data_IF_028537293602
#
_entry.id   IF_028537293602
#
_cell.length_a   1.000
_cell.length_b   1.000
_cell.length_c   1.000
_cell.angle_alpha   90.00
_cell.angle_beta   90.00
_cell.angle_gamma   90.00
#
_symmetry.space_group_name_H-M   'P 1'
#
loop_
_entity.id
_entity.type
_entity.pdbx_description
1 polymer ?
#
# COMPACT_ATOMS: atom_id res chain seq x y z
N UNK A 1 31.33 -1.66 -12.98
CA UNK A 1 31.79 -0.89 -14.00
C UNK A 1 32.01 0.77 -12.68
N UNK A 2 31.32 0.99 -11.91
CA UNK A 2 31.51 2.28 -10.95
C UNK A 2 32.68 2.42 -9.96
N UNK A 3 33.06 1.19 -9.80
CA UNK A 3 34.32 1.31 -8.89
C UNK A 3 35.48 1.81 -9.74
N UNK A 4 35.83 0.97 -11.28
CA UNK A 4 36.47 0.98 -11.80
C UNK A 4 37.46 2.50 -12.36
N UNK A 5 35.96 3.71 -12.60
CA UNK A 5 36.54 5.00 -12.87
C UNK A 5 37.25 5.99 -11.91
N UNK A 6 37.48 4.90 -10.40
CA UNK A 6 38.29 5.54 -9.58
C UNK A 6 39.83 5.86 -10.16
N UNK A 7 40.43 4.56 -11.06
CA UNK A 7 41.55 4.32 -11.24
C UNK A 7 41.60 5.26 -12.69
N UNK A 8 40.59 6.13 -13.05
CA UNK A 8 41.15 7.28 -13.65
C UNK A 8 42.31 8.26 -13.67
N UNK A 9 41.90 7.97 -11.58
CA UNK A 9 43.38 9.10 -11.40
C UNK A 9 44.08 8.81 -11.15
N UNK A 10 44.42 7.25 -11.03
CA UNK A 10 46.09 6.72 -11.26
C UNK A 10 46.47 6.78 -12.33
N UNK A 11 45.62 6.60 -13.77
CA UNK A 11 45.90 6.64 -15.40
C UNK A 11 46.68 7.96 -15.55
N UNK A 12 45.51 8.98 -14.73
CA UNK A 12 45.99 10.47 -15.37
C UNK A 12 47.26 10.82 -14.31
N UNK A 13 47.48 10.35 -13.57
CA UNK A 13 48.50 10.73 -12.49
C UNK A 13 49.77 10.27 -12.60
N UNK A 14 49.76 9.12 -13.22
CA UNK A 14 50.90 7.93 -13.97
C UNK A 14 50.96 8.39 -15.10
N UNK A 15 50.43 8.94 -16.07
CA UNK A 15 50.51 9.65 -17.38
C UNK A 15 51.75 9.82 -17.83
N UNK A 16 52.73 9.58 -19.24
CA UNK A 16 54.53 9.87 -19.05
C UNK A 16 54.04 11.09 -20.59
N UNK A 17 53.31 11.01 -20.94
CA UNK A 17 52.72 11.62 -22.08
C UNK A 17 51.45 12.15 -22.12
N UNK A 18 51.26 13.65 -23.09
CA UNK A 18 49.69 13.83 -23.54
C UNK A 18 48.96 13.10 -24.16
N UNK A 19 49.55 12.18 -25.53
CA UNK A 19 48.94 11.12 -25.39
C UNK A 19 48.28 10.49 -24.98
N UNK A 20 49.03 9.71 -23.96
CA UNK A 20 48.46 8.64 -23.32
C UNK A 20 47.44 8.96 -22.15
N UNK A 21 47.32 10.36 -21.52
CA UNK A 21 46.48 10.95 -20.82
C UNK A 21 45.10 11.40 -21.43
N UNK A 22 45.25 11.39 -22.89
CA UNK A 22 44.11 11.49 -23.99
C UNK A 22 43.25 10.17 -24.08
N UNK A 23 44.08 9.19 -23.96
CA UNK A 23 43.67 7.96 -24.40
C UNK A 23 43.05 7.13 -23.39
N UNK A 24 43.44 7.66 -21.90
CA UNK A 24 43.13 7.17 -20.96
C UNK A 24 41.83 8.10 -20.24
N UNK A 25 41.82 9.57 -21.00
CA UNK A 25 40.50 10.12 -20.67
C UNK A 25 39.17 9.23 -21.44
N UNK A 26 39.82 8.63 -23.32
CA UNK A 26 39.13 8.36 -23.75
C UNK A 26 38.25 7.29 -23.31
N UNK A 27 39.01 6.41 -22.61
CA UNK A 27 38.67 5.36 -22.14
C UNK A 27 37.75 5.38 -20.74
N UNK A 28 38.14 6.61 -19.72
CA UNK A 28 37.10 6.79 -18.76
C UNK A 28 35.78 7.26 -19.53
N UNK A 29 35.58 7.98 -20.62
CA UNK A 29 34.41 8.29 -21.25
C UNK A 29 33.69 6.95 -21.60
N UNK A 30 34.23 6.32 -22.38
CA UNK A 30 33.63 4.49 -22.60
C UNK A 30 33.12 3.94 -21.41
N UNK A 31 34.13 3.71 -20.32
CA UNK A 31 33.67 2.93 -19.05
C UNK A 31 32.32 3.53 -18.53
N UNK A 32 32.42 4.82 -18.71
CA UNK A 32 31.49 5.93 -17.96
C UNK A 32 29.44 5.41 -18.79
N UNK A 33 30.05 5.73 -20.39
CA UNK A 33 28.64 5.65 -21.14
C UNK A 33 28.64 4.24 -21.15
N UNK A 34 29.28 3.59 -21.22
CA UNK A 34 28.54 1.67 -21.11
C UNK A 34 28.47 1.61 -19.43
N UNK A 35 29.27 2.25 -18.12
CA UNK A 35 28.12 1.95 -17.39
C UNK A 35 26.14 2.48 -17.14
N UNK A 36 26.55 3.76 -17.59
CA UNK A 36 25.34 4.51 -17.86
C UNK A 36 24.27 3.79 -18.10
N UNK A 37 24.68 2.99 -19.56
CA UNK A 37 24.08 2.35 -20.48
C UNK A 37 22.89 1.11 -19.70
N UNK A 38 23.92 0.32 -19.41
CA UNK A 38 23.69 -0.87 -18.51
C UNK A 38 23.12 -0.36 -16.95
N UNK A 39 22.75 0.40 -16.48
CA UNK A 39 22.49 0.99 -15.77
C UNK A 39 20.88 1.27 -15.54
N UNK A 40 20.56 2.47 -16.74
CA UNK A 40 19.53 2.33 -17.61
C UNK A 40 18.12 1.35 -17.90
N UNK A 41 19.89 0.40 -18.56
CA UNK A 41 18.41 -0.69 -19.10
C UNK A 41 18.43 -1.54 -17.77
N UNK A 42 19.64 -1.77 -17.06
CA UNK A 42 18.80 -2.61 -15.66
C UNK A 42 17.71 -2.44 -14.56
N UNK A 43 17.71 -0.56 -14.80
CA UNK A 43 16.94 0.01 -13.85
C UNK A 43 15.40 0.06 -14.44
N UNK A 44 15.38 0.16 -16.23
CA UNK A 44 14.03 -0.25 -16.72
C UNK A 44 13.79 -1.41 -16.98
N UNK A 45 14.38 -2.29 -17.19
CA UNK A 45 13.91 -4.07 -16.63
C UNK A 45 13.14 -4.41 -15.25
N UNK A 46 14.20 -3.87 -14.45
CA UNK A 46 13.54 -3.91 -12.93
C UNK A 46 12.31 -3.12 -12.94
N UNK A 47 12.07 -1.98 -13.11
CA UNK A 47 10.58 -1.47 -12.96
C UNK A 47 9.41 -1.85 -13.49
N UNK A 48 9.67 -2.74 -15.17
CA UNK A 48 8.42 -3.52 -15.64
C UNK A 48 8.18 -4.24 -14.62
N UNK A 49 9.43 -5.29 -14.53
CA UNK A 49 8.74 -6.43 -13.43
C UNK A 49 8.13 -6.25 -12.37
N UNK A 50 8.71 -5.48 -11.77
CA UNK A 50 7.95 -5.05 -10.27
C UNK A 50 6.73 -4.54 -10.36
N UNK A 51 6.47 -3.25 -11.52
CA UNK A 51 4.84 -2.90 -11.49
C UNK A 51 4.31 -3.91 -12.33
N UNK A 52 4.66 -5.04 -12.75
CA UNK A 52 3.86 -6.31 -13.78
C UNK A 52 3.81 -7.73 -12.30
N UNK A 53 4.30 -7.18 -11.10
CA UNK A 53 4.39 -8.06 -10.08
C UNK A 53 3.41 -7.07 -9.28
N UNK A 54 3.35 -6.51 -8.82
CA UNK A 54 2.23 -5.35 -8.43
C UNK A 54 1.02 -5.43 -8.92
N UNK A 55 0.71 -5.54 -10.73
CA UNK A 55 -0.56 -5.33 -10.98
C UNK A 55 -1.41 -6.99 -11.01
N UNK A 56 -0.11 -8.08 -11.14
CA UNK A 56 -0.92 -9.33 -10.82
C UNK A 56 -1.52 -9.76 -9.27
N UNK A 57 -0.86 -8.71 -8.18
CA UNK A 57 -0.93 -9.04 -6.80
C UNK A 57 -2.50 -8.40 -6.89
N UNK A 58 -2.50 -7.18 -7.36
CA UNK A 58 -3.81 -5.82 -7.74
C UNK A 58 -4.98 -6.80 -8.13
N UNK A 59 -4.93 -7.46 -9.34
CA UNK A 59 -5.76 -8.38 -9.82
C UNK A 59 -6.23 -9.82 -9.00
N UNK A 60 -5.30 -10.01 -8.56
CA UNK A 60 -5.67 -11.67 -7.42
C UNK A 60 -6.60 -10.77 -6.51
N UNK A 61 -6.14 -9.38 -5.50
CA UNK A 61 -6.81 -9.68 -4.64
C UNK A 61 -7.73 -9.11 -5.02
N UNK A 62 -8.23 -8.02 -6.17
CA UNK A 62 -9.79 -7.76 -6.79
C UNK A 62 -9.96 -8.91 -6.84
N UNK A 63 -9.88 -9.77 -7.71
CA UNK A 63 -10.76 -11.04 -7.72
C UNK A 63 -11.34 -11.89 -6.79
N UNK A 64 -10.41 -11.97 -5.63
CA UNK A 64 -10.28 -12.83 -4.32
C UNK A 64 -11.86 -11.48 -3.23
N UNK A 65 -11.54 -10.67 -3.68
CA UNK A 65 -12.56 -9.29 -2.86
C UNK A 65 -13.85 -9.81 -3.51
N UNK A 66 -14.01 -9.91 -4.89
CA UNK A 66 -15.54 -10.13 -5.55
C UNK A 66 -15.70 -11.16 -5.36
N UNK A 67 -15.40 -12.19 -4.83
CA UNK A 67 -15.93 -13.72 -4.45
C UNK A 67 -16.14 -14.06 -3.05
N UNK A 68 -15.73 -12.76 -2.19
CA UNK A 68 -15.91 -12.93 -0.55
C UNK A 68 -17.67 -12.10 0.11
N UNK A 69 -17.83 -13.13 0.84
CA UNK A 69 -19.17 -12.89 1.20
C UNK A 69 -19.32 -11.40 1.42
N UNK A 70 -20.85 -10.95 1.54
CA UNK A 70 -21.10 -9.52 1.79
C UNK A 70 -20.73 -9.45 3.58
N UNK A 71 -20.51 -10.08 4.08
CA UNK A 71 -20.53 -10.15 5.45
C UNK A 71 -19.00 -10.06 5.91
N UNK A 72 -18.19 -10.45 5.59
CA UNK A 72 -16.94 -10.61 5.35
C UNK A 72 -16.14 -9.24 4.52
N UNK A 73 -16.81 -8.96 3.52
CA UNK A 73 -17.03 -6.99 3.06
C UNK A 73 -16.82 -6.48 4.36
N UNK A 74 -18.30 -6.48 4.20
CA UNK A 74 -18.44 -5.26 5.35
C UNK A 74 -17.65 -5.62 7.04
N UNK A 75 -17.35 -6.60 7.51
CA UNK A 75 -16.48 -5.99 8.55
C UNK A 75 -14.83 -5.63 8.10
N UNK A 76 -14.40 -5.58 6.97
CA UNK A 76 -13.20 -4.21 6.70
C UNK A 76 -13.83 -2.83 6.77
N UNK A 77 -14.73 -3.33 5.63
CA UNK A 77 -15.15 -1.85 5.42
C UNK A 77 -14.33 -1.33 4.18
N UNK A 78 -14.95 -0.48 3.35
CA UNK A 78 -14.50 0.18 2.05
C UNK A 78 -12.64 1.10 1.92
N UNK A 79 -12.75 1.69 3.03
CA UNK A 79 -11.62 2.15 3.44
C UNK A 79 -10.41 1.41 3.39
N UNK A 80 -10.44 0.42 4.19
CA UNK A 80 -9.56 -0.45 4.55
C UNK A 80 -9.04 -1.31 2.90
N UNK A 81 -10.01 -1.40 2.42
CA UNK A 81 -9.71 -2.59 0.92
C UNK A 81 -8.97 -1.14 0.13
N UNK A 82 -9.68 -0.12 -0.17
CA UNK A 82 -8.86 1.04 -1.39
C UNK A 82 -7.22 1.13 -0.40
N UNK A 83 -6.94 1.11 0.77
CA UNK A 83 -6.10 1.58 1.38
C UNK A 83 -5.02 0.37 1.12
N UNK A 84 -5.60 -0.75 1.11
CA UNK A 84 -4.88 -2.24 0.45
C UNK A 84 -4.64 -2.00 -1.19
N UNK A 85 -5.49 -1.76 -1.77
CA UNK A 85 -5.47 -1.85 -3.55
C UNK A 85 -4.75 -0.22 -3.74
N UNK A 86 -4.40 0.38 -3.19
CA UNK A 86 -3.82 1.92 -3.32
C UNK A 86 -2.14 2.04 -2.70
N UNK A 87 -2.31 2.39 -1.19
CA UNK A 87 -1.16 2.56 -0.47
C UNK A 87 -0.08 1.38 -0.07
N UNK A 88 -1.24 0.15 0.37
CA UNK A 88 -0.21 -0.71 0.90
C UNK A 88 0.52 -1.37 -0.72
N UNK A 89 -0.04 -1.36 -1.53
CA UNK A 89 0.63 -2.08 -2.76
C UNK A 89 1.75 -1.21 -3.49
N UNK A 90 1.66 0.46 -3.35
CA UNK A 90 2.67 1.38 -3.38
C UNK A 90 3.80 1.07 -2.13
N UNK A 91 3.25 0.65 -1.16
CA UNK A 91 4.58 0.21 -0.25
C UNK A 91 4.93 -1.18 -0.66
N UNK A 92 4.35 -2.14 -0.94
CA UNK A 92 5.10 -2.59 -2.06
C UNK A 92 5.93 -2.94 -2.91
N UNK A 93 5.83 -1.80 -3.32
CA UNK A 93 6.57 -1.46 -4.87
C UNK A 93 7.84 -0.82 -3.63
N UNK A 94 7.85 0.31 -3.48
CA UNK A 94 8.83 1.22 -2.65
C UNK A 94 9.80 0.47 -2.30
N UNK A 95 8.92 -0.51 -0.84
CA UNK A 95 9.72 -0.51 0.14
C UNK A 95 10.14 -2.00 0.69
N UNK A 96 9.26 -3.07 -0.49
CA UNK A 96 10.04 -4.21 -0.60
C UNK A 96 10.64 -5.04 -1.91
N UNK A 97 10.20 -4.19 -3.44
CA UNK A 97 11.16 -4.49 -4.74
C UNK A 97 12.12 -3.81 -5.06
N UNK A 98 11.61 -2.69 -4.69
CA UNK A 98 12.96 -1.52 -4.83
C UNK A 98 14.13 -1.65 -4.41
N UNK A 99 13.64 -1.78 -3.01
CA UNK A 99 14.63 -2.40 -1.96
C UNK A 99 15.79 -3.50 -2.25
N UNK A 100 14.97 -4.20 -2.62
CA UNK A 100 15.04 -5.83 -2.94
C UNK A 100 16.74 -5.48 -4.30
N UNK A 101 15.55 -4.80 -5.16
CA UNK A 101 16.96 -4.32 -6.70
C UNK A 101 18.23 -3.83 -5.87
N UNK A 102 17.35 -2.78 -5.04
CA UNK A 102 18.96 -1.53 -4.30
C UNK A 102 19.97 -2.41 -3.45
N UNK A 103 19.28 -3.52 -2.71
CA UNK A 103 20.46 -4.45 -1.60
C UNK A 103 21.15 -5.06 -3.15
N UNK A 104 20.53 -5.87 -4.33
CA UNK A 104 21.36 -6.48 -5.24
C UNK A 104 22.38 -5.45 -6.19
N UNK A 105 21.63 -4.46 -6.11
CA UNK A 105 22.96 -3.03 -6.73
C UNK A 105 24.15 -2.41 -5.87
N UNK A 106 23.84 -2.20 -4.64
CA UNK A 106 24.59 -1.77 -3.68
C UNK A 106 25.52 -2.90 -2.97
N UNK A 107 24.52 -3.99 -2.92
CA UNK A 107 26.06 -5.27 -2.65
C UNK A 107 26.85 -5.61 -3.98
N UNK A 108 26.73 -5.35 -5.01
CA UNK A 108 27.61 -5.31 -6.38
C UNK A 108 28.69 -4.60 -6.05
N UNK A 109 28.14 -3.12 -5.89
CA UNK A 109 29.40 -2.15 -6.13
C UNK A 109 30.20 -2.36 -4.77
N UNK A 110 29.68 -2.59 -3.92
CA UNK A 110 30.67 -2.97 -2.52
C UNK A 110 31.30 -3.90 -2.93
N UNK A 111 30.93 -4.78 -3.03
CA UNK A 111 31.71 -6.28 -3.61
C UNK A 111 33.20 -5.97 -4.46
N UNK A 112 32.31 -5.54 -5.21
CA UNK A 112 33.38 -5.02 -6.52
C UNK A 112 34.28 -4.06 -5.90
N UNK A 113 34.38 -3.28 -4.93
CA UNK A 113 34.83 -2.12 -4.60
C UNK A 113 35.92 -2.95 -3.61
N UNK A 114 35.39 -4.19 -2.64
CA UNK A 114 36.44 -4.44 -2.04
C UNK A 114 37.85 -5.67 -2.70
N UNK A 115 36.69 -6.37 -3.82
CA UNK A 115 37.81 -6.86 -4.27
C UNK A 115 39.12 -6.19 -5.00
N UNK A 116 38.72 -4.61 -5.48
CA UNK A 116 40.19 -3.62 -6.15
C UNK A 116 40.54 -3.31 -5.07
N UNK A 117 40.28 -3.08 -3.62
CA UNK A 117 40.93 -3.08 -2.98
C UNK A 117 41.91 -3.91 -1.93
N UNK A 118 41.05 -4.91 -1.84
CA UNK A 118 41.98 -6.75 -1.70
C UNK A 118 43.36 -6.56 -2.93
N UNK A 119 42.81 -5.85 -4.31
CA UNK A 119 44.32 -6.18 -5.52
C UNK A 119 45.05 -5.00 -5.45
N UNK A 120 44.92 -3.74 -5.03
CA UNK A 120 45.38 -2.77 -4.34
C UNK A 120 46.40 -3.01 -3.33
N UNK A 121 45.77 -3.26 -2.08
CA UNK A 121 46.91 -3.21 -1.09
C UNK A 121 45.81 -3.99 0.06
N UNK A 122 45.89 -5.10 0.51
CA UNK A 122 45.27 -5.55 2.04
C UNK A 122 45.23 -4.76 3.14
N UNK A 123 46.42 -3.91 3.63
CA UNK A 123 46.56 -3.04 4.22
C UNK A 123 45.82 -2.06 3.97
N UNK A 124 45.23 -1.35 3.33
CA UNK A 124 44.36 -0.41 2.56
C UNK A 124 42.75 -1.50 2.86
N UNK A 125 42.66 -2.43 2.43
CA UNK A 125 41.55 -2.77 2.58
C UNK A 125 40.95 -3.07 3.72
N UNK A 126 41.97 -3.21 4.94
CA UNK A 126 41.77 -3.59 6.66
C UNK A 126 41.84 -1.82 6.92
N UNK A 127 42.51 -0.89 6.56
CA UNK A 127 41.91 0.23 7.21
C UNK A 127 40.79 1.29 6.38
N UNK A 128 39.69 0.70 5.31
CA UNK A 128 38.96 1.31 5.36
C UNK A 128 38.05 0.18 5.60
N UNK A 129 37.53 -1.05 6.00
CA UNK A 129 37.27 -1.83 6.93
C UNK A 129 36.83 -0.97 8.00
N UNK A 130 38.26 -1.22 8.15
CA UNK A 130 38.04 -0.53 10.05
C UNK A 130 37.23 1.30 10.29
N UNK A 131 37.75 1.81 9.20
CA UNK A 131 36.93 2.64 9.33
C UNK A 131 35.80 3.14 9.09
N UNK A 132 35.03 2.44 8.30
CA UNK A 132 33.80 2.19 7.64
C UNK A 132 33.01 1.89 9.07
N UNK A 133 33.25 1.41 10.11
CA UNK A 133 32.72 0.64 11.18
C UNK A 133 32.11 1.50 12.06
N UNK A 134 32.61 2.87 12.33
CA UNK A 134 32.24 3.58 13.12
C UNK A 134 30.76 4.43 12.86
N UNK A 135 30.36 4.99 11.20
CA UNK A 135 28.96 5.54 10.68
C UNK A 135 27.93 4.35 10.67
N UNK A 136 28.72 2.89 10.63
CA UNK A 136 27.48 1.67 11.02
C UNK A 136 26.87 2.12 12.30
N UNK A 137 27.99 2.06 14.04
CA UNK A 137 27.85 1.91 14.84
C UNK A 137 26.88 3.07 15.56
N UNK A 138 27.50 4.32 15.40
CA UNK A 138 27.26 5.21 16.19
C UNK A 138 25.58 5.61 15.90
N UNK A 139 25.29 5.63 14.90
CA UNK A 139 23.58 5.62 14.60
C UNK A 139 22.87 5.05 15.38
N UNK A 140 23.22 3.84 16.22
CA UNK A 140 21.97 2.81 16.88
C UNK A 140 22.07 3.30 18.44
N UNK A 141 22.87 4.53 18.70
CA UNK A 141 23.00 5.17 19.69
C UNK A 141 21.52 6.05 19.92
N UNK A 142 21.95 7.05 18.81
CA UNK A 142 21.38 7.99 18.23
C UNK A 142 19.72 7.80 18.09
N UNK A 143 19.61 6.47 17.22
CA UNK A 143 18.43 5.89 16.88
C UNK A 143 17.46 6.08 18.04
N UNK A 144 17.78 5.79 19.42
CA UNK A 144 16.63 5.66 19.97
C UNK A 144 15.98 7.10 20.67
N UNK A 145 17.13 8.06 20.85
CA UNK A 145 16.59 9.57 20.49
C UNK A 145 15.72 9.95 19.44
N UNK A 146 16.10 9.71 18.26
CA UNK A 146 15.00 9.74 16.92
C UNK A 146 13.91 8.92 17.29
N UNK A 147 13.72 7.98 17.78
CA UNK A 147 12.63 7.08 17.85
C UNK A 147 11.74 7.94 18.67
N UNK A 148 12.07 8.24 19.99
CA UNK A 148 11.53 8.65 20.88
C UNK A 148 10.80 10.24 20.16
N UNK A 149 11.57 10.91 19.71
CA UNK A 149 11.21 12.04 18.82
C UNK A 149 10.17 11.65 17.99
N UNK A 150 10.29 10.55 17.44
CA UNK A 150 9.58 10.67 16.34
C UNK A 150 8.02 9.93 16.63
N UNK A 151 8.30 9.21 17.90
CA UNK A 151 6.56 8.69 18.48
C UNK A 151 6.14 9.54 19.10
N UNK A 152 6.66 10.87 20.20
CA UNK A 152 6.15 12.03 20.20
C UNK A 152 4.86 12.25 19.58
N UNK A 153 6.20 12.69 18.15
CA UNK A 153 5.42 13.78 17.00
C UNK A 153 4.44 12.59 16.61
N UNK A 154 4.32 11.52 16.20
CA UNK A 154 3.21 11.08 15.76
C UNK A 154 2.42 10.91 16.85
N UNK A 155 2.27 10.78 18.10
CA UNK A 155 1.12 10.79 19.07
C UNK A 155 0.70 12.58 18.84
N UNK A 156 1.02 13.82 18.74
CA UNK A 156 0.88 14.57 19.07
C UNK A 156 0.28 15.23 17.68
N UNK A 157 0.55 14.30 16.27
CA UNK A 157 0.12 14.34 15.09
C UNK A 157 -1.36 13.78 15.16
N UNK A 158 -1.66 12.70 15.76
CA UNK A 158 -2.61 12.03 15.65
C UNK A 158 -4.10 13.41 16.49
N UNK A 159 -3.62 13.53 18.01
CA UNK A 159 -4.24 14.12 18.20
C UNK A 159 -4.61 15.64 17.17
N UNK A 160 -3.74 16.37 16.90
CA UNK A 160 -4.28 16.92 16.19
C UNK A 160 -5.28 16.88 14.53
N UNK A 161 -4.73 15.49 13.75
CA UNK A 161 -5.80 15.21 12.89
C UNK A 161 -6.91 14.65 13.85
N UNK A 162 -7.39 14.46 14.96
CA UNK A 162 -8.49 14.22 15.46
C UNK A 162 -9.12 15.79 15.82
N UNK A 163 -8.66 16.44 15.96
CA UNK A 163 -9.20 17.76 16.33
C UNK A 163 -9.60 18.84 14.94
N UNK A 164 -8.98 18.65 13.95
CA UNK A 164 -9.41 19.04 12.83
C UNK A 164 -10.66 18.14 12.61
N UNK A 165 -10.52 16.93 12.20
CA UNK A 165 -12.19 15.88 12.58
C UNK A 165 -13.23 16.44 12.95
N UNK A 166 -13.13 17.37 14.13
CA UNK A 166 -13.92 17.67 15.12
C UNK A 166 -14.67 18.97 14.64
N UNK A 167 -13.65 19.89 14.04
CA UNK A 167 -13.69 21.20 13.42
C UNK A 167 -14.55 21.61 12.07
N UNK A 168 -13.88 20.57 11.00
CA UNK A 168 -14.74 20.31 9.81
C UNK A 168 -15.69 19.88 9.84
N UNK A 169 -15.91 18.50 11.06
CA UNK A 169 -17.43 17.84 11.03
C UNK A 169 -18.56 18.83 11.91
N UNK A 170 -17.51 19.78 12.84
CA UNK A 170 -18.59 20.65 13.41
C UNK A 170 -18.77 22.13 12.54
N UNK A 171 -18.28 22.43 11.29
CA UNK A 171 -18.52 23.32 10.71
C UNK A 171 -19.80 24.06 11.02
N UNK A 172 -20.84 23.54 10.64
CA UNK A 172 -22.35 24.05 10.38
C UNK A 172 -22.60 24.83 11.87
N UNK A 173 -22.20 23.92 12.83
CA UNK A 173 -22.17 24.25 14.54
C UNK A 173 -21.45 25.41 15.13
N UNK A 174 -20.29 25.60 14.48
CA UNK A 174 -19.41 26.60 15.06
C UNK A 174 -20.23 28.23 14.04
N UNK A 175 -20.47 27.96 12.62
CA UNK A 175 -20.99 29.14 11.88
C UNK A 175 -22.58 29.71 12.81
N UNK A 176 -23.08 28.53 12.91
CA UNK A 176 -24.53 28.77 13.89
C UNK A 176 -24.69 29.57 14.70
N UNK A 177 -23.83 29.32 15.75
CA UNK A 177 -23.50 29.78 16.98
C UNK A 177 -22.39 31.23 16.91
N UNK A 178 -21.76 31.69 15.78
CA UNK A 178 -20.83 32.89 16.29
C UNK A 178 -19.67 31.84 16.56
N UNK A 179 -18.93 31.33 16.41
CA UNK A 179 -18.01 31.03 17.21
C UNK A 179 -16.58 30.64 16.35
N UNK A 180 -16.11 31.12 15.30
CA UNK A 180 -15.50 31.02 14.32
C UNK A 180 -13.68 31.10 15.31
N UNK A 181 -14.28 32.52 15.91
CA UNK A 181 -12.96 32.88 16.45
C UNK A 181 -11.97 32.25 17.67
N UNK A 182 -12.94 31.89 18.19
CA UNK A 182 -12.76 30.74 19.38
C UNK A 182 -12.34 29.37 18.90
N UNK A 183 -12.38 28.64 18.20
CA UNK A 183 -12.19 27.59 17.52
C UNK A 183 -11.10 27.60 16.39
N UNK A 184 -10.96 29.16 15.63
CA UNK A 184 -9.45 29.34 15.35
C UNK A 184 -8.40 30.06 16.03
N UNK A 185 -8.59 30.00 17.33
CA UNK A 185 -8.03 29.74 18.36
C UNK A 185 -7.14 28.75 19.09
N UNK A 186 -8.51 27.73 19.60
CA UNK A 186 -8.16 26.48 19.74
C UNK A 186 -7.35 25.78 18.68
N UNK A 187 -7.21 26.01 17.65
CA UNK A 187 -6.89 25.75 16.17
C UNK A 187 -5.26 26.02 15.95
N UNK A 188 -5.23 26.96 16.40
CA UNK A 188 -3.59 27.97 16.39
C UNK A 188 -3.02 26.88 17.40
N UNK A 189 -3.78 27.14 18.67
CA UNK A 189 -2.91 26.38 19.75
C UNK A 189 -2.18 24.91 19.38
N UNK A 190 -3.50 24.18 19.19
CA UNK A 190 -2.72 22.28 18.37
C UNK A 190 -1.94 22.78 17.46
N UNK A 191 -2.08 23.36 16.44
CA UNK A 191 -0.93 23.69 15.84
C UNK A 191 0.07 24.09 15.91
N UNK A 192 0.50 24.81 17.23
CA UNK A 192 1.66 25.38 17.42
C UNK A 192 2.31 24.03 18.09
N UNK A 193 1.50 23.06 19.49
CA UNK A 193 1.73 21.92 19.56
C UNK A 193 2.43 20.82 19.20
N UNK A 194 1.77 20.87 17.84
CA UNK A 194 1.87 19.73 16.58
C UNK A 194 3.31 20.06 15.77
N UNK A 195 3.66 21.76 15.89
CA UNK A 195 4.55 22.29 15.51
C UNK A 195 5.65 21.75 16.13
N UNK A 196 5.96 22.30 17.58
CA UNK A 196 7.02 22.27 18.37
C UNK A 196 7.48 20.34 18.34
N UNK A 197 5.97 19.76 18.78
CA UNK A 197 6.75 18.26 18.32
C UNK A 197 7.85 17.75 16.69
N UNK A 198 7.10 18.50 15.91
CA UNK A 198 7.62 18.45 14.61
C UNK A 198 9.34 18.77 14.55
N UNK A 199 9.20 19.96 15.35
CA UNK A 199 10.45 20.69 15.24
C UNK A 199 11.49 19.79 16.15
N UNK A 200 11.18 19.63 17.40
CA UNK A 200 12.21 18.45 18.20
C UNK A 200 12.21 17.14 17.18
N UNK A 201 11.31 16.41 16.39
CA UNK A 201 11.72 15.35 15.51
C UNK A 201 12.92 15.62 14.86
N UNK A 202 12.38 16.60 13.62
CA UNK A 202 13.06 17.59 12.75
C UNK A 202 14.89 17.30 13.05
N UNK A 203 14.60 18.29 14.42
CA UNK A 203 16.20 18.19 14.58
C UNK A 203 17.17 17.77 15.30
N UNK A 204 16.55 16.25 15.71
CA UNK A 204 16.89 14.82 16.02
C UNK A 204 17.30 14.17 14.62
N UNK A 205 16.43 14.47 13.77
CA UNK A 205 16.84 14.14 12.49
C UNK A 205 18.21 14.76 11.87
N UNK A 206 18.14 16.02 11.84
CA UNK A 206 19.24 16.68 11.11
C UNK A 206 20.17 16.39 12.18
N UNK A 207 20.40 16.44 12.98
CA UNK A 207 21.57 16.29 14.55
C UNK A 207 22.23 14.80 13.81
N UNK A 208 21.71 13.54 13.84
CA UNK A 208 21.77 12.37 13.21
C UNK A 208 22.52 12.87 11.68
N UNK A 209 21.84 13.51 11.26
CA UNK A 209 22.11 13.13 9.55
C UNK A 209 23.88 13.56 9.60
N UNK A 210 24.17 15.11 10.06
CA UNK A 210 25.34 16.05 10.13
C UNK A 210 26.37 15.66 10.90
N UNK A 211 26.05 14.39 11.80
CA UNK A 211 27.03 13.81 12.77
C UNK A 211 27.76 12.66 11.87
N UNK A 212 26.56 11.77 11.33
CA UNK A 212 26.84 11.01 10.24
C UNK A 212 27.84 11.33 8.80
N UNK A 213 27.71 12.35 8.47
CA UNK A 213 28.23 13.36 7.31
C UNK A 213 29.59 13.74 7.99
N UNK A 214 29.72 14.23 8.69
CA UNK A 214 31.10 14.34 10.04
C UNK A 214 31.36 13.15 9.51
N UNK A 215 31.12 12.17 9.81
CA UNK A 215 32.12 10.84 10.09
C UNK A 215 32.54 10.54 8.71
N UNK A 216 31.55 10.32 8.20
CA UNK A 216 31.68 10.00 6.51
C UNK A 216 33.22 10.85 5.54
N UNK A 217 32.84 11.83 6.01
CA UNK A 217 33.55 12.86 5.32
C UNK A 217 35.32 12.83 5.92
N UNK A 218 35.36 12.44 7.16
CA UNK A 218 36.34 12.09 7.84
C UNK A 218 37.51 10.78 7.43
N UNK A 219 36.40 9.77 6.09
CA UNK A 219 37.19 8.55 6.14
C UNK A 219 37.89 8.69 4.94
N UNK A 220 37.75 9.93 4.19
CA UNK A 220 38.83 10.45 2.66
C UNK A 220 40.12 10.85 3.61
N UNK A 221 40.32 11.80 4.23
CA UNK A 221 41.55 11.99 4.83
C UNK A 221 42.06 11.21 5.57
N UNK A 222 41.31 10.10 6.09
CA UNK A 222 42.19 8.62 6.79
C UNK A 222 42.76 8.04 6.34
N UNK A 223 41.97 7.56 5.07
CA UNK A 223 42.30 6.70 3.75
C UNK A 223 43.41 7.23 2.82
N UNK A 224 43.32 8.54 2.95
CA UNK A 224 44.56 9.20 2.51
C UNK A 224 45.89 9.18 3.16
N UNK A 225 45.67 9.19 4.31
CA UNK A 225 47.02 9.26 5.23
C UNK A 225 47.70 7.83 5.13
N UNK A 226 46.85 6.78 5.72
CA UNK A 226 47.47 5.57 5.49
C UNK A 226 48.04 5.32 4.08
N UNK A 227 47.23 5.84 2.92
CA UNK A 227 47.89 5.77 1.36
C UNK A 227 49.36 6.38 1.69
N UNK A 228 49.32 7.13 1.98
CA UNK A 228 50.41 8.31 1.81
C UNK A 228 52.05 7.58 2.72
N UNK A 229 51.70 6.81 3.78
CA UNK A 229 52.42 6.53 4.59
C UNK A 229 53.01 5.01 4.01
N UNK A 230 52.44 4.26 2.95
CA UNK A 230 52.64 3.39 2.22
C UNK A 230 52.92 3.67 0.96
N UNK A 231 53.11 5.19 0.09
CA UNK A 231 53.67 5.53 -0.96
C UNK A 231 55.03 5.60 -0.20
N UNK A 232 55.27 6.39 1.08
CA UNK A 232 56.92 6.93 1.42
C UNK A 232 57.72 5.97 1.41
N UNK A 233 57.28 4.74 2.23
CA UNK A 233 57.55 3.39 2.07
C UNK A 233 58.20 2.50 1.02
N UNK A 234 57.38 3.29 -0.47
CA UNK A 234 57.75 2.80 -1.89
C UNK A 234 56.83 1.56 -1.94
N UNK A 235 55.56 1.65 -1.37
CA UNK A 235 54.67 0.12 -1.62
C UNK A 235 53.74 0.69 -2.94
N UNK A 236 53.22 1.61 -2.51
CA UNK A 236 52.54 2.64 -3.83
C UNK A 236 52.96 3.54 -4.45
N UNK A 237 52.48 3.55 -5.45
CA UNK A 237 52.65 5.03 -6.19
C UNK A 237 51.58 6.21 -5.80
N UNK A 238 51.32 7.49 -6.13
CA UNK A 238 50.76 8.60 -5.56
C UNK A 238 49.36 8.88 -6.14
N UNK A 239 49.17 7.98 -7.68
CA UNK A 239 47.92 7.68 -8.05
C UNK A 239 47.19 6.47 -7.82
N UNK A 240 47.82 5.53 -7.07
CA UNK A 240 47.47 4.48 -6.41
C UNK A 240 46.77 4.82 -5.33
N UNK A 241 47.27 5.82 -4.26
CA UNK A 241 46.76 6.17 -3.23
C UNK A 241 45.92 7.44 -2.78
N UNK A 242 45.55 8.08 -4.63
CA UNK A 242 44.43 9.06 -4.86
C UNK A 242 42.99 8.17 -4.75
N UNK A 243 43.67 6.68 -5.82
CA UNK A 243 42.40 5.94 -6.52
C UNK A 243 41.85 5.41 -5.63
N UNK A 244 42.96 4.85 -4.20
CA UNK A 244 42.20 4.41 -3.28
C UNK A 244 40.85 4.95 -2.34
N UNK A 245 41.65 6.15 -2.36
CA UNK A 245 41.02 7.96 -1.19
C UNK A 245 39.61 7.64 -1.87
N UNK A 246 39.24 8.01 -3.59
CA UNK A 246 38.43 7.96 -4.00
C UNK A 246 37.25 6.89 -4.30
N UNK A 247 38.10 5.83 -4.15
CA UNK A 247 37.35 4.29 -4.23
C UNK A 247 36.31 4.26 -2.53
N UNK A 248 37.09 5.07 -1.67
CA UNK A 248 36.59 4.48 -0.40
C UNK A 248 34.72 5.11 -0.48
N UNK A 249 34.25 5.95 -1.23
CA UNK A 249 32.78 6.33 -1.28
C UNK A 249 32.19 5.56 -1.99
N UNK A 250 33.15 4.48 -2.37
CA UNK A 250 31.90 2.83 -3.22
C UNK A 250 31.81 1.87 -2.14
N UNK A 251 32.68 1.99 -1.12
CA UNK A 251 32.19 0.73 -0.04
C UNK A 251 31.03 1.71 1.24
N UNK A 252 31.49 3.20 1.64
CA UNK A 252 30.88 3.82 2.44
C UNK A 252 29.30 3.89 2.60
N UNK A 253 29.06 4.23 0.91
CA UNK A 253 27.53 4.68 0.50
C UNK A 253 26.47 3.31 0.20
N UNK A 254 27.34 2.07 0.23
CA UNK A 254 26.68 0.70 -0.40
C UNK A 254 26.28 0.39 1.19
N UNK A 255 27.06 0.57 2.31
CA UNK A 255 26.79 0.18 3.46
C UNK A 255 25.66 0.93 4.00
N UNK A 256 26.06 2.23 3.30
CA UNK A 256 24.85 3.14 4.17
C UNK A 256 23.07 2.95 3.57
N UNK A 257 23.25 2.55 2.42
CA UNK A 257 22.19 2.15 1.28
C UNK A 257 21.46 0.79 1.72
N UNK A 258 22.23 -0.17 1.91
CA UNK A 258 21.98 -1.87 2.31
C UNK A 258 21.42 -1.94 3.87
N UNK A 259 21.84 -0.93 4.69
CA UNK A 259 21.37 -0.68 6.21
C UNK A 259 19.98 -0.28 5.80
N UNK A 260 19.62 0.41 5.14
CA UNK A 260 18.78 1.24 4.91
C UNK A 260 17.43 0.60 3.87
N UNK A 261 17.93 -0.27 3.22
CA UNK A 261 17.07 -1.03 2.20
C UNK A 261 16.64 -2.35 2.91
N UNK A 262 17.77 -3.10 4.05
CA UNK A 262 17.20 -4.44 4.90
C UNK A 262 15.89 -3.57 5.96
N UNK A 263 16.63 -2.87 6.19
CA UNK A 263 15.32 -1.89 7.24
C UNK A 263 13.96 -1.65 6.61
N UNK A 264 13.95 -1.44 5.37
CA UNK A 264 12.60 -1.13 4.52
C UNK A 264 11.92 -2.55 4.32
N UNK A 265 12.68 -3.58 3.28
CA UNK A 265 12.02 -4.99 3.66
C UNK A 265 11.68 -5.26 4.75
N UNK A 266 12.62 -5.23 6.28
CA UNK A 266 11.95 -5.81 7.41
C UNK A 266 10.59 -5.05 7.46
N UNK A 267 10.54 -3.72 7.75
CA UNK A 267 9.38 -3.13 7.69
C UNK A 267 8.43 -3.69 7.10
N UNK A 268 8.02 -3.86 5.61
CA UNK A 268 7.30 -3.86 4.82
C UNK A 268 6.58 -5.64 5.02
N UNK A 269 7.43 -6.06 6.53
CA UNK A 269 6.86 -7.59 6.58
C UNK A 269 5.36 -7.66 6.96
N UNK A 270 4.34 -6.62 7.87
CA UNK A 270 3.45 -6.67 8.05
C UNK A 270 2.41 -6.63 6.95
N UNK A 271 2.18 -5.40 6.49
CA UNK A 271 2.07 -5.22 4.40
C UNK A 271 1.94 -5.94 3.70
N UNK A 272 3.27 -6.91 3.60
CA UNK A 272 3.37 -8.50 2.78
C UNK A 272 1.99 -9.31 3.15
N UNK A 273 2.17 -9.36 4.79
CA UNK A 273 1.22 -10.30 5.42
C UNK A 273 0.17 -10.04 4.94
N UNK A 274 -0.38 -8.93 5.12
CA UNK A 274 -2.07 -8.09 5.18
C UNK A 274 -2.39 -8.50 3.63
N UNK A 275 -1.20 -8.60 2.74
CA UNK A 275 -1.61 -8.47 1.40
C UNK A 275 -1.77 -10.07 0.91
N UNK A 276 -1.22 -10.69 1.71
CA UNK A 276 -1.21 -12.52 1.10
C UNK A 276 -2.14 -12.78 1.85
N UNK A 277 -2.65 -12.41 3.02
CA UNK A 277 -4.10 -13.05 3.83
C UNK A 277 -5.27 -12.24 2.93
N UNK A 278 -5.12 -11.51 2.03
CA UNK A 278 -5.99 -10.87 1.24
C UNK A 278 -6.57 -11.69 0.00
N UNK A 279 -5.22 -12.11 -0.70
CA UNK A 279 -5.22 -13.21 -1.98
C UNK A 279 -5.24 -14.63 -1.29
N UNK A 280 -5.38 -14.45 0.04
CA UNK A 280 -5.80 -16.30 0.49
C UNK A 280 -7.01 -16.76 1.14
N UNK A 281 -8.28 -15.51 0.94
CA UNK A 281 -9.41 -15.62 1.41
C UNK A 281 -10.02 -16.75 0.90
N UNK A 282 -11.11 -17.33 1.69
CA UNK A 282 -11.31 -18.37 1.38
C UNK A 282 -12.27 -18.24 0.07
N UNK A 283 -12.01 -18.70 -0.77
CA UNK A 283 -13.22 -18.70 -1.76
C UNK A 283 -14.79 -19.31 -1.43
N UNK A 284 -15.90 -18.63 -1.79
CA UNK A 284 -17.02 -18.78 -1.28
C UNK A 284 -17.39 -19.74 -2.70
N UNK A 285 -16.76 -21.08 -2.09
CA UNK A 285 -17.46 -22.44 -3.11
C UNK A 285 -19.02 -22.71 -2.73
N UNK A 286 -19.63 -22.27 -3.88
CA UNK A 286 -21.36 -22.46 -3.48
C UNK A 286 -21.04 -24.40 -3.01
N UNK A 287 -21.56 -24.25 -1.99
CA UNK A 287 -21.76 -25.91 -1.74
C UNK A 287 -23.61 -26.14 -0.85
N UNK A 288 -24.36 -25.28 -1.88
CA UNK A 288 -25.54 -25.52 -1.50
C UNK A 288 -26.48 -26.69 -3.00
N UNK A 289 -27.44 -26.85 -2.49
CA UNK A 289 -28.20 -27.73 -3.50
C UNK A 289 -29.47 -26.56 -3.70
N UNK A 290 -29.69 -26.27 -4.95
CA UNK A 290 -29.94 -25.66 -6.08
C UNK A 290 -31.98 -25.78 -5.16
N UNK A 291 -32.43 -25.06 -4.95
CA UNK A 291 -33.58 -24.12 -4.63
C UNK A 291 -34.50 -24.14 -6.26
N UNK A 292 -35.89 -24.78 -6.11
CA UNK A 292 -37.03 -24.55 -7.47
C UNK A 292 -37.72 -23.36 -6.76
N UNK A 293 -39.02 -23.54 -7.78
CA UNK A 293 -39.60 -22.24 -7.40
C UNK A 293 -40.00 -22.25 -6.07
N UNK A 294 -39.85 -20.96 -5.19
CA UNK A 294 -40.09 -20.38 -3.90
C UNK A 294 -41.56 -20.34 -3.86
N UNK A 295 -42.11 -21.22 -2.46
CA UNK A 295 -43.04 -21.53 -2.13
C UNK A 295 -43.52 -21.40 -0.84
N UNK A 296 -42.80 -21.34 0.01
CA UNK A 296 -42.84 -20.85 1.53
C UNK A 296 -41.19 -20.83 2.23
N UNK A 297 -41.75 -19.40 2.91
CA UNK A 297 -40.21 -19.27 3.58
C UNK A 297 -40.63 -19.36 5.10
N UNK A 298 -40.19 -20.13 6.02
CA UNK A 298 -40.43 -20.44 7.52
C UNK A 298 -39.29 -19.70 8.43
N UNK A 299 -39.07 -18.63 9.05
CA UNK A 299 -38.06 -18.53 9.93
C UNK A 299 -38.84 -19.07 11.64
N UNK A 300 -37.53 -19.77 12.11
CA UNK A 300 -38.15 -20.06 13.71
C UNK A 300 -37.09 -19.88 14.48
N UNK A 301 -37.63 -18.92 15.47
CA UNK A 301 -36.37 -18.76 16.36
C UNK A 301 -35.35 -17.99 16.10
N UNK A 302 -35.19 -17.24 15.02
CA UNK A 302 -34.24 -16.65 14.66
C UNK A 302 -33.77 -15.62 14.78
N UNK A 303 -32.24 -15.30 15.29
CA UNK A 303 -32.20 -14.39 15.92
C UNK A 303 -30.35 -13.98 15.19
N UNK A 304 -30.01 -13.11 15.26
CA UNK A 304 -28.96 -12.18 14.78
C UNK A 304 -28.13 -11.49 15.51
N UNK A 305 -26.42 -11.62 15.62
CA UNK A 305 -25.87 -10.57 16.45
C UNK A 305 -24.77 -9.82 15.37
N UNK A 306 -24.79 -8.44 14.91
CA UNK A 306 -23.96 -8.18 13.66
C UNK A 306 -22.36 -8.67 14.58
N UNK A 307 -21.48 -8.67 13.76
CA UNK A 307 -19.73 -8.85 13.95
C UNK A 307 -19.40 -7.71 14.84
N UNK A 308 -18.66 -8.12 16.27
CA UNK A 308 -18.50 -6.78 16.96
C UNK A 308 -19.84 -6.09 17.92
N UNK A 309 -20.95 -6.46 17.12
CA UNK A 309 -22.16 -5.56 17.99
C UNK A 309 -22.23 -6.43 19.75
N UNK A 310 -22.48 -5.75 21.25
CA UNK A 310 -22.82 -6.28 22.31
C UNK A 310 -23.93 -6.62 22.18
N UNK A 311 -25.03 -6.39 21.57
CA UNK A 311 -26.19 -6.86 21.37
C UNK A 311 -26.81 -7.35 20.28
N UNK A 312 -28.00 -8.26 20.95
CA UNK A 312 -28.44 -8.85 19.09
C UNK A 312 -29.50 -7.89 18.83
N UNK A 313 -29.51 -7.94 17.52
CA UNK A 313 -30.38 -7.03 16.50
C UNK A 313 -32.05 -7.48 16.25
N UNK A 314 -31.95 -9.28 16.49
CA UNK A 314 -32.63 -9.84 16.13
C UNK A 314 -32.93 -11.22 17.49
N UNK A 315 -33.99 -11.20 17.84
CA UNK A 315 -33.99 -12.01 18.74
C UNK A 315 -35.36 -13.03 18.71
N UNK A 316 -35.57 -14.68 18.52
CA UNK A 316 -36.87 -15.10 18.71
C UNK A 316 -37.66 -14.85 18.00
N UNK A 317 -36.93 -14.68 16.42
CA UNK A 317 -38.34 -14.35 15.28
C UNK A 317 -38.73 -15.55 14.69
N UNK A 318 -39.92 -15.34 14.53
CA UNK A 318 -41.06 -16.41 14.02
C UNK A 318 -41.56 -15.35 12.85
N UNK A 319 -41.84 -16.18 11.77
CA UNK A 319 -42.44 -15.81 10.37
C UNK A 319 -42.35 -17.41 9.13
N UNK A 320 -43.64 -16.69 8.75
CA UNK A 320 -43.91 -17.97 8.03
C UNK A 320 -44.65 -16.84 6.75
N UNK A 321 -44.00 -17.19 5.70
CA UNK A 321 -44.97 -16.75 4.20
C UNK A 321 -45.02 -17.34 3.58
N UNK A 322 -46.18 -17.65 2.76
CA UNK A 322 -46.45 -18.43 1.53
C UNK A 322 -46.37 -17.84 0.28
N UNK A 323 -46.31 -18.52 -1.01
CA UNK A 323 -46.25 -18.28 -1.95
C UNK A 323 -46.95 -17.62 -2.62
N UNK A 324 -47.31 -16.50 -3.22
CA UNK A 324 -48.00 -15.39 -3.40
C UNK A 324 -48.79 -14.26 -2.66
N UNK A 325 -48.38 -14.47 -1.54
CA UNK A 325 -48.36 -13.91 -0.77
C UNK A 325 -47.85 -12.62 -0.41
N UNK A 326 -48.60 -11.31 0.05
CA UNK A 326 -47.59 -10.17 -0.03
C UNK A 326 -47.62 -9.58 1.95
N UNK A 327 -46.58 -9.82 2.36
CA UNK A 327 -46.40 -9.63 3.67
C UNK A 327 -45.55 -8.29 4.28
N UNK A 328 -45.65 -7.54 4.81
CA UNK A 328 -45.23 -6.32 5.45
C UNK A 328 -44.72 -6.29 6.78
N UNK A 329 -43.34 -6.12 6.86
CA UNK A 329 -42.90 -5.84 8.10
C UNK A 329 -42.69 -4.32 8.64
N UNK A 330 -43.71 -4.28 9.45
CA UNK A 330 -43.64 -3.11 10.06
C UNK A 330 -43.50 -3.01 11.42
N UNK A 331 -42.87 -1.74 12.11
CA UNK A 331 -42.20 -1.83 13.09
C UNK A 331 -41.01 -0.24 13.31
N UNK A 332 -40.86 -0.14 14.09
CA UNK A 332 -39.71 1.44 14.81
C UNK A 332 -38.49 1.00 14.16
N UNK A 333 -37.62 2.73 13.17
CA UNK A 333 -36.85 2.76 12.91
C UNK A 333 -35.29 1.91 14.07
N UNK A 334 -34.65 0.80 13.48
CA UNK A 334 -33.54 0.20 14.27
C UNK A 334 -33.95 -1.14 14.62
N UNK A 335 -35.39 -1.46 14.50
CA UNK A 335 -35.96 -3.10 15.05
C UNK A 335 -35.80 -4.09 14.15
N UNK A 336 -34.68 -3.98 13.24
CA UNK A 336 -34.11 -4.99 12.54
C UNK A 336 -34.84 -5.65 11.05
N UNK A 337 -35.87 -4.72 10.62
CA UNK A 337 -36.53 -5.40 9.43
C UNK A 337 -35.65 -5.27 8.61
N UNK A 338 -34.15 -4.65 7.99
CA UNK A 338 -33.84 -4.53 6.92
C UNK A 338 -32.44 -5.61 7.32
N UNK A 339 -32.40 -5.91 8.56
CA UNK A 339 -31.49 -7.09 9.11
C UNK A 339 -32.11 -8.61 8.59
N UNK A 340 -33.11 -8.87 8.51
CA UNK A 340 -34.13 -9.82 8.39
C UNK A 340 -33.84 -10.02 6.78
N UNK A 341 -34.39 -8.78 6.02
CA UNK A 341 -34.12 -9.23 4.51
C UNK A 341 -32.93 -9.26 4.18
N UNK A 342 -31.64 -8.87 4.79
CA UNK A 342 -30.49 -9.39 4.42
C UNK A 342 -30.53 -10.47 4.90
N UNK A 343 -30.20 -11.32 6.30
CA UNK A 343 -30.62 -12.82 6.37
C UNK A 343 -30.94 -13.88 5.42
N UNK A 344 -32.49 -13.29 4.85
CA UNK A 344 -33.51 -14.06 4.03
C UNK A 344 -32.45 -13.81 2.39
N UNK A 345 -31.42 -13.23 2.03
CA UNK A 345 -30.72 -13.02 0.64
C UNK A 345 -29.35 -13.54 1.10
N UNK A 346 -29.04 -14.54 2.38
CA UNK A 346 -27.63 -15.10 2.65
C UNK A 346 -26.48 -14.19 2.55
N UNK A 347 -27.17 -12.98 2.71
CA UNK A 347 -25.59 -11.79 3.28
C UNK A 347 -24.97 -12.06 4.76
N UNK A 348 -25.46 -13.24 5.82
CA UNK A 348 -24.88 -13.35 7.02
C UNK A 348 -25.45 -14.70 6.89
N UNK A 349 -24.52 -15.86 7.15
CA UNK A 349 -24.62 -17.16 7.61
C UNK A 349 -24.81 -17.71 8.67
N UNK A 350 -24.37 -16.56 9.50
CA UNK A 350 -24.35 -16.69 10.99
C UNK A 350 -25.21 -16.16 11.83
N UNK A 351 -26.76 -17.27 11.64
CA UNK A 351 -27.54 -16.40 12.63
C UNK A 351 -27.74 -17.62 13.40
N UNK A 352 -29.12 -17.63 14.68
CA UNK A 352 -28.81 -18.67 15.52
C UNK A 352 -30.55 -18.70 15.46
N UNK A 353 -30.98 -19.92 15.59
CA UNK A 353 -32.18 -20.78 14.83
C UNK A 353 -32.32 -21.15 13.59
N UNK A 354 -33.46 -21.49 12.50
CA UNK A 354 -33.40 -21.75 11.43
C UNK A 354 -34.31 -20.57 10.21
N UNK A 355 -33.74 -20.69 9.01
CA UNK A 355 -34.33 -20.16 8.20
C UNK A 355 -34.69 -21.19 7.20
N UNK A 356 -36.09 -21.39 6.72
CA UNK A 356 -35.94 -22.49 5.76
C UNK A 356 -36.81 -22.02 4.41
N UNK A 357 -36.11 -22.58 3.41
CA UNK A 357 -37.18 -22.01 2.21
C UNK A 357 -37.10 -23.84 1.48
N UNK A 358 -38.86 -23.54 1.08
CA UNK A 358 -39.50 -24.59 1.05
C UNK A 358 -39.15 -26.09 1.60
N UNK A 359 -39.01 -25.94 3.17
CA UNK A 359 -38.31 -26.72 4.11
C UNK A 359 -37.00 -27.05 4.37
N UNK A 360 -36.02 -26.27 3.24
CA UNK A 360 -34.78 -26.50 3.18
C UNK A 360 -33.78 -25.31 3.91
N UNK A 361 -33.03 -25.70 4.76
CA UNK A 361 -32.13 -24.58 5.58
C UNK A 361 -31.67 -23.89 4.61
N UNK A 362 -31.94 -22.48 4.49
CA UNK A 362 -31.27 -21.74 3.86
C UNK A 362 -29.82 -21.77 3.96
N UNK A 363 -29.19 -21.86 4.93
CA UNK A 363 -28.06 -21.99 4.86
C UNK A 363 -26.99 -23.38 3.91
N UNK A 364 -27.84 -23.69 3.37
CA UNK A 364 -27.55 -25.83 2.55
C UNK A 364 -27.93 -25.12 1.13
N UNK A 365 -28.44 -24.21 1.14
CA UNK A 365 -29.37 -23.57 -0.52
C UNK A 365 -28.05 -23.10 -1.46
N UNK A 366 -27.80 -23.11 -2.25
CA UNK A 366 -26.89 -22.75 -3.67
C UNK A 366 -27.12 -21.20 -3.79
N UNK A 367 -26.61 -20.44 -3.31
CA UNK A 367 -26.58 -18.84 -3.54
C UNK A 367 -27.00 -18.32 -4.99
N UNK A 368 -26.32 -18.93 -5.89
CA UNK A 368 -26.83 -18.79 -7.51
C UNK A 368 -28.09 -19.14 -7.48
N UNK A 369 -28.44 -20.36 -6.90
CA UNK A 369 -30.11 -20.89 -7.65
C UNK A 369 -30.55 -19.55 -6.86
N UNK A 370 -30.80 -19.32 -5.54
CA UNK A 370 -31.39 -18.58 -4.58
C UNK A 370 -31.40 -16.97 -5.36
N UNK A 371 -30.67 -16.92 -5.81
CA UNK A 371 -30.85 -15.11 -6.34
C UNK A 371 -31.29 -15.11 -7.66
N UNK A 372 -31.11 -15.95 -8.58
CA UNK A 372 -32.10 -16.19 -9.75
C UNK A 372 -33.42 -16.37 -9.09
N UNK A 373 -34.06 -16.77 -8.29
CA UNK A 373 -35.46 -16.99 -7.61
C UNK A 373 -35.60 -15.36 -6.92
N UNK A 374 -34.86 -15.24 -6.15
CA UNK A 374 -35.31 -13.63 -4.99
C UNK A 374 -34.57 -12.75 -5.34
N UNK A 375 -35.40 -11.75 -5.59
CA UNK A 375 -34.80 -10.05 -5.99
C UNK A 375 -34.43 -9.65 -4.39
N UNK A 376 -33.40 -8.54 -4.51
CA UNK A 376 -33.71 -7.66 -3.15
C UNK A 376 -33.53 -6.01 -3.74
N UNK A 377 -34.86 -5.52 -3.49
CA UNK A 377 -34.40 -3.68 -3.87
C UNK A 377 -33.59 -3.21 -2.26
N UNK A 378 -32.86 -2.39 -2.32
CA UNK A 378 -32.16 -2.11 -1.34
C UNK A 378 -33.12 -0.47 -1.19
N UNK A 379 -32.70 0.03 -0.01
CA UNK A 379 -33.23 1.28 0.21
C UNK A 379 -32.31 2.22 -0.04
N UNK A 380 -31.13 2.24 -0.22
CA UNK A 380 -30.13 2.62 -0.78
C UNK A 380 -29.71 1.57 -2.44
N UNK A 381 -29.98 2.30 -3.39
CA UNK A 381 -29.49 1.64 -4.62
C UNK A 381 -28.45 2.53 -5.25
N UNK A 382 -27.25 1.42 -5.19
CA UNK A 382 -25.74 2.25 -5.82
C UNK A 382 -26.06 2.19 -6.86
N UNK A 383 -25.73 3.04 -7.66
CA UNK A 383 -25.57 3.37 -9.45
C UNK A 383 -24.04 3.49 -10.01
N UNK A 384 -23.62 2.71 -10.91
CA UNK A 384 -22.86 2.98 -11.37
C UNK A 384 -22.77 4.04 -12.16
N UNK A 385 -21.14 4.45 -12.49
CA UNK A 385 -20.75 5.79 -13.37
C UNK A 385 -20.81 5.12 -14.88
N UNK A 386 -21.81 4.99 -15.60
CA UNK A 386 -22.14 4.62 -16.58
C UNK A 386 -23.50 4.43 -17.36
N UNK A 387 -24.16 4.25 -18.32
CA UNK A 387 -24.96 4.07 -19.27
C UNK A 387 -26.03 3.56 -18.23
N UNK A 388 -27.61 3.89 -18.56
CA UNK A 388 -28.65 3.13 -18.15
C UNK A 388 -28.27 1.42 -18.29
N UNK A 389 -28.26 1.13 -19.58
CA UNK A 389 -28.50 -0.15 -20.11
C UNK A 389 -27.43 -1.01 -19.44
N UNK A 390 -26.30 0.14 -18.94
CA UNK A 390 -25.27 -0.84 -18.60
C UNK A 390 -25.45 -1.40 -16.92
N UNK A 391 -26.42 -0.24 -16.24
CA UNK A 391 -26.68 -0.59 -14.88
C UNK A 391 -28.18 -0.97 -14.82
N UNK A 392 -28.72 -1.51 -15.61
CA UNK A 392 -29.60 -2.69 -15.77
C UNK A 392 -29.13 -3.99 -16.47
N UNK A 393 -27.73 -3.75 -17.23
CA UNK A 393 -27.17 -5.29 -16.99
C UNK A 393 -26.45 -5.74 -17.03
N UNK A 394 -25.86 -5.21 -15.74
CA UNK A 394 -24.77 -5.09 -14.90
C UNK A 394 -23.69 -6.53 -15.54
N UNK A 395 -23.37 -5.83 -17.09
CA UNK A 395 -22.34 -6.74 -17.94
C UNK A 395 -22.37 -7.73 -18.47
N UNK A 396 -23.69 -7.92 -18.34
CA UNK A 396 -24.40 -9.22 -19.20
C UNK A 396 -25.54 -9.18 -20.27
N UNK A 397 -24.67 -9.53 -21.21
CA UNK A 397 -25.83 -9.39 -23.10
C UNK A 397 -27.61 -9.68 -22.57
N UNK A 398 -27.87 -8.92 -22.93
CA UNK A 398 -29.73 -9.53 -22.80
C UNK A 398 -30.61 -8.94 -24.17
N UNK A 399 -31.05 -9.89 -24.81
CA UNK A 399 -31.95 -9.28 -26.33
C UNK A 399 -32.36 -8.12 -26.18
N UNK A 400 -32.50 -7.49 -26.61
CA UNK A 400 -33.37 -6.26 -27.01
C UNK A 400 -34.48 -6.03 -26.50
N UNK A 401 -35.09 -7.09 -26.83
CA UNK A 401 -37.03 -7.04 -26.34
C UNK A 401 -37.06 -7.65 -24.69
N UNK A 402 -35.94 -8.45 -23.90
CA UNK A 402 -36.20 -8.61 -22.62
C UNK A 402 -35.86 -7.04 -21.78
N UNK A 403 -34.77 -6.85 -22.20
CA UNK A 403 -34.58 -5.28 -21.61
C UNK A 403 -36.24 -4.61 -21.68
N UNK A 404 -36.41 -3.81 -22.99
CA UNK A 404 -37.55 -3.43 -23.38
C UNK A 404 -38.69 -3.62 -22.07
N UNK A 405 -38.82 -5.04 -22.43
CA UNK A 405 -39.96 -5.84 -20.86
C UNK A 405 -39.40 -5.24 -19.52
N UNK A 406 -38.74 -5.15 -19.28
CA UNK A 406 -38.04 -5.06 -18.07
C UNK A 406 -38.04 -3.36 -17.72
N UNK A 407 -37.80 -3.24 -18.43
CA UNK A 407 -38.17 -1.28 -18.29
C UNK A 407 -39.68 -0.56 -18.50
N UNK A 408 -40.25 -1.99 -19.36
CA UNK A 408 -42.22 -1.45 -19.21
C UNK A 408 -42.67 -2.26 -17.96
N UNK A 409 -42.31 -3.41 -17.69
CA UNK A 409 -42.52 -3.93 -16.16
C UNK A 409 -42.27 -2.83 -14.89
N UNK A 410 -41.22 -2.69 -14.90
CA UNK A 410 -40.42 -1.33 -13.82
C UNK A 410 -41.37 -0.14 -13.68
N UNK A 411 -42.27 0.38 -15.24
CA UNK A 411 -43.30 1.68 -14.94
C UNK A 411 -41.87 2.50 -15.64
N UNK A 412 -40.69 2.60 -16.06
CA UNK A 412 -39.95 3.30 -16.59
C UNK A 412 -40.07 4.01 -17.85
N UNK A 413 -40.85 3.04 -18.86
CA UNK A 413 -40.66 3.07 -19.95
C UNK A 413 -41.16 5.64 -20.80
N UNK A 414 -42.07 5.79 -19.76
CA UNK A 414 -42.11 7.20 -20.08
C UNK A 414 -40.78 7.94 -19.52
N UNK A 415 -40.51 7.60 -18.64
CA UNK A 415 -38.90 8.67 -18.18
C UNK A 415 -37.86 8.36 -19.02
N UNK A 416 -37.82 6.92 -19.94
CA UNK A 416 -36.45 6.51 -20.38
C UNK A 416 -36.54 7.58 -21.95
N UNK A 417 -37.77 7.53 -21.83
CA UNK A 417 -38.18 7.95 -23.40
C UNK A 417 -38.02 9.94 -23.59
N UNK A 418 -38.21 10.17 -22.51
CA UNK A 418 -37.56 11.68 -21.99
C UNK A 418 -35.72 11.77 -21.90
N UNK A 419 -35.24 10.97 -21.61
CA UNK A 419 -33.89 11.15 -22.04
C UNK A 419 -32.70 11.49 -22.99
N UNK A 420 -32.33 11.93 -23.29
CA UNK A 420 -31.11 12.21 -24.64
C UNK A 420 -31.44 10.92 -24.86
N UNK A 421 -30.65 9.87 -24.86
CA UNK A 421 -30.32 8.40 -25.72
C UNK A 421 -30.29 7.41 -24.80
N UNK A 422 -32.02 7.95 -24.69
CA UNK A 422 -32.61 6.99 -24.12
C UNK A 422 -31.76 5.90 -23.06
N UNK A 423 -31.86 4.72 -23.31
CA UNK A 423 -31.14 3.72 -22.26
C UNK A 423 -29.51 3.75 -22.35
N UNK A 424 -29.32 4.56 -23.24
CA UNK A 424 -27.78 4.78 -23.39
C UNK A 424 -27.01 6.47 -22.64
N UNK A 425 -27.85 6.79 -22.10
CA UNK A 425 -27.95 7.61 -21.39
C UNK A 425 -26.81 7.70 -20.45
N UNK A 426 -25.85 8.50 -20.30
CA UNK A 426 -24.82 8.02 -19.12
C UNK A 426 -25.86 8.82 -17.43
N UNK A 427 -25.84 7.55 -16.82
CA UNK A 427 -26.29 7.76 -15.09
C UNK A 427 -25.18 7.90 -14.24
N UNK A 428 -24.85 9.13 -13.26
CA UNK A 428 -23.78 8.95 -11.95
C UNK A 428 -24.86 9.30 -10.79
N UNK A 429 -24.49 8.85 -9.86
CA UNK A 429 -24.90 9.47 -8.72
C UNK A 429 -24.82 10.94 -8.04
N UNK A 430 -24.23 12.05 -9.38
CA UNK A 430 -24.17 13.19 -9.04
C UNK A 430 -25.18 13.94 -10.03
#
# INVERSE_FOLDING_TARGET
FAPLKSFQLKWLIDSKSKQEALGYMGLVFLITFTSWFFERLSRRSFTKLACGAVEQVRGRIMEQLLHRSVAQYNAEGDAAYISLLTTDLRTLYDDYYMSLFNLVFWGGIMLCALGMYLYISPVMLAAILLVTVPPLVLPRKMNERLKAARDAFSLQMAGYTQQLKELLGGFEVIRGFLREDAYAARHRDAARQARTSELGYQQSLNAMVVNTSLISNLIFPIVMLVGLFLAFDGRLTIGTVSTAASMANFVITPCSQIAQCWAKVRSSKGIRQRLEDAMSGPEETPKGQPIGRLEHIECQDTGFTYPGAAAPVLSGVRLTVSGQEKAVLVGESGCGKSTLAKLLFQYYPDYTGSILFNGQQLRGIDRQSLYQRVGYIAQTTYLFNDTLRSNICLGEDFPEEQLTHAVETAGLSDWVSTLPDGLDTLISEN
#
